data_IF_407313779371
#
_entry.id   IF_407313779371
#
_cell.length_a   1.000
_cell.length_b   1.000
_cell.length_c   1.000
_cell.angle_alpha   90.00
_cell.angle_beta   90.00
_cell.angle_gamma   90.00
#
_symmetry.space_group_name_H-M   'P 1'
#
loop_
_entity.id
_entity.type
_entity.pdbx_description
1 polymer ?
#
# COMPACT_ATOMS: atom_id res chain seq x y z
N UNK A 1 -3.01 2.79 -8.76
CA UNK A 1 -1.97 1.11 -8.32
C UNK A 1 -2.59 0.82 -7.79
N UNK A 2 -3.27 -0.48 -7.92
CA UNK A 2 -4.14 -1.63 -6.63
C UNK A 2 -2.79 -1.89 -5.93
N UNK A 3 -3.07 -2.52 -4.82
CA UNK A 3 -1.71 -2.56 -3.78
C UNK A 3 -0.87 -3.94 -4.50
N UNK A 4 -0.40 -4.01 -4.91
CA UNK A 4 0.68 -4.86 -5.23
C UNK A 4 1.62 -4.85 -4.37
N UNK A 5 1.85 -5.73 -3.43
CA UNK A 5 3.42 -5.78 -2.50
C UNK A 5 4.29 -6.89 -3.11
N UNK A 6 3.55 -7.65 -4.10
CA UNK A 6 4.45 -8.19 -4.92
C UNK A 6 4.97 -7.71 -6.48
N UNK A 7 6.18 -8.15 -6.72
CA UNK A 7 6.86 -7.51 -8.11
C UNK A 7 7.57 -9.18 -8.71
N UNK A 8 7.22 -9.07 -9.98
CA UNK A 8 7.75 -10.10 -10.75
C UNK A 8 8.94 -9.15 -11.30
N UNK A 9 10.29 -9.60 -11.07
CA UNK A 9 11.28 -9.21 -11.50
C UNK A 9 12.24 -10.32 -12.56
N UNK A 10 13.69 -9.40 -12.88
CA UNK A 10 14.02 -10.44 -14.19
C UNK A 10 15.26 -10.24 -14.52
N UNK A 11 16.18 -11.34 -14.09
CA UNK A 11 17.86 -11.41 -14.62
C UNK A 11 17.68 -12.09 -16.25
N UNK A 12 18.51 -11.70 -17.02
CA UNK A 12 18.58 -11.57 -18.57
C UNK A 12 20.67 -11.64 -18.78
N UNK A 13 20.66 -12.92 -18.70
CA UNK A 13 22.21 -13.85 -19.37
C UNK A 13 22.02 -14.24 -20.48
N UNK A 14 23.26 -12.82 -21.59
CA UNK A 14 22.81 -13.66 -22.74
C UNK A 14 23.61 -14.90 -23.05
N UNK A 15 23.37 -16.07 -23.50
CA UNK A 15 24.15 -17.34 -23.55
C UNK A 15 24.64 -17.78 -24.74
N UNK A 16 23.91 -17.34 -26.17
CA UNK A 16 24.81 -17.41 -27.06
C UNK A 16 24.14 -16.36 -28.29
N UNK A 17 25.08 -16.01 -29.25
CA UNK A 17 24.64 -14.83 -30.42
C UNK A 17 25.47 -16.08 -31.72
N UNK A 18 24.72 -16.06 -32.80
CA UNK A 18 25.40 -16.20 -34.26
C UNK A 18 24.44 -15.68 -35.03
N UNK A 19 25.02 -16.18 -36.44
CA UNK A 19 24.65 -15.36 -37.54
C UNK A 19 23.83 -16.53 -38.38
N UNK A 20 22.24 -16.51 -38.61
CA UNK A 20 21.84 -17.51 -39.18
C UNK A 20 21.75 -17.69 -40.63
N UNK A 21 22.26 -18.59 -40.91
CA UNK A 21 23.09 -18.65 -42.58
C UNK A 21 21.43 -18.49 -43.53
N UNK A 22 20.68 -17.80 -43.37
CA UNK A 22 19.63 -17.73 -44.65
C UNK A 22 19.64 -16.37 -45.48
N UNK A 23 19.11 -16.42 -46.66
CA UNK A 23 18.42 -15.16 -47.55
C UNK A 23 17.00 -14.12 -47.54
N UNK A 24 17.55 -13.27 -46.52
CA UNK A 24 18.40 -12.72 -45.93
C UNK A 24 19.03 -12.87 -45.15
N UNK A 25 19.97 -12.62 -44.51
CA UNK A 25 21.11 -12.82 -43.31
C UNK A 25 20.26 -12.39 -42.15
N UNK A 26 19.89 -13.02 -41.15
CA UNK A 26 19.49 -13.14 -39.95
C UNK A 26 20.08 -13.31 -38.32
N UNK A 27 20.02 -12.90 -37.91
CA UNK A 27 20.92 -12.81 -36.78
C UNK A 27 19.98 -13.73 -35.25
N UNK A 28 20.56 -14.43 -34.59
CA UNK A 28 20.10 -14.88 -34.00
C UNK A 28 19.99 -14.77 -32.43
N UNK A 29 19.83 -14.54 -31.21
CA UNK A 29 20.00 -14.26 -29.99
C UNK A 29 19.21 -14.87 -28.93
N UNK A 30 19.99 -15.72 -27.56
CA UNK A 30 19.48 -16.91 -27.14
C UNK A 30 19.73 -16.11 -25.66
N UNK A 31 18.89 -15.88 -24.83
CA UNK A 31 18.84 -15.45 -23.40
C UNK A 31 18.37 -16.49 -22.35
N UNK A 32 19.39 -16.90 -21.33
CA UNK A 32 18.94 -17.71 -20.37
C UNK A 32 17.88 -16.41 -19.38
N UNK A 33 16.94 -16.45 -18.67
CA UNK A 33 15.87 -15.50 -18.20
C UNK A 33 15.51 -16.33 -17.14
N UNK A 34 16.18 -15.76 -15.61
CA UNK A 34 15.56 -15.99 -14.45
C UNK A 34 14.76 -15.35 -13.93
N UNK A 35 13.25 -15.19 -14.00
CA UNK A 35 12.16 -14.49 -13.23
C UNK A 35 12.01 -14.52 -11.80
N UNK A 36 11.95 -14.28 -11.19
CA UNK A 36 11.73 -13.97 -9.69
C UNK A 36 10.30 -13.10 -9.00
N UNK A 37 9.97 -13.83 -8.06
CA UNK A 37 8.46 -13.37 -7.59
C UNK A 37 9.14 -13.18 -5.99
N UNK A 38 8.77 -11.38 -5.64
CA UNK A 38 9.61 -11.00 -4.74
C UNK A 38 8.20 -10.10 -3.84
N UNK A 39 8.41 -9.90 -2.47
CA UNK A 39 7.58 -9.13 -1.68
C UNK A 39 8.69 -8.15 -1.20
N UNK A 40 8.15 -7.28 -1.72
CA UNK A 40 8.60 -5.93 -1.81
C UNK A 40 8.28 -5.03 -0.39
N UNK A 41 7.60 -5.47 0.47
CA UNK A 41 7.45 -4.93 2.48
C UNK A 41 8.30 -5.77 2.78
N UNK A 42 7.97 -7.14 2.48
CA UNK A 42 8.90 -7.90 3.41
C UNK A 42 10.59 -8.93 3.03
N UNK A 43 10.79 -7.95 1.90
CA UNK A 43 11.79 -8.38 0.98
C UNK A 43 12.28 -9.58 1.06
N UNK A 44 11.61 -10.66 0.45
CA UNK A 44 11.33 -11.59 0.54
C UNK A 44 10.76 -12.33 -0.93
N UNK A 45 11.90 -13.33 -1.37
CA UNK A 45 11.66 -13.91 -2.46
C UNK A 45 10.89 -15.53 -2.02
N UNK A 46 9.88 -15.25 -3.05
CA UNK A 46 8.82 -16.64 -3.21
C UNK A 46 8.98 -17.19 -3.87
N UNK A 47 9.35 -17.66 -5.30
CA UNK A 47 9.68 -18.24 -6.21
C UNK A 47 10.56 -17.63 -7.59
N UNK A 48 11.18 -18.28 -8.21
CA UNK A 48 11.97 -18.00 -9.23
C UNK A 48 11.65 -19.08 -10.13
N UNK A 49 11.57 -18.72 -12.02
CA UNK A 49 11.68 -19.85 -13.02
C UNK A 49 13.16 -19.01 -13.89
N UNK A 50 13.82 -20.45 -14.40
CA UNK A 50 14.42 -20.19 -15.38
C UNK A 50 13.93 -21.02 -16.71
N UNK A 51 13.89 -19.81 -17.58
CA UNK A 51 13.35 -19.94 -19.28
C UNK A 51 14.77 -19.45 -19.77
N UNK A 52 14.85 -20.64 -20.91
CA UNK A 52 15.74 -19.72 -22.26
C UNK A 52 15.10 -19.21 -23.53
N UNK A 53 15.06 -18.60 -24.00
CA UNK A 53 13.72 -17.91 -25.11
C UNK A 53 15.10 -17.51 -26.24
N UNK A 54 14.88 -17.61 -27.32
CA UNK A 54 15.66 -16.91 -28.66
C UNK A 54 14.44 -16.53 -29.38
N UNK A 55 15.36 -15.55 -30.37
CA UNK A 55 14.66 -14.27 -31.12
C UNK A 55 15.82 -14.60 -32.09
N UNK A 56 15.56 -14.57 -33.28
CA UNK A 56 15.81 -14.36 -34.65
C UNK A 56 15.00 -13.08 -35.52
N UNK A 57 15.50 -12.48 -35.59
CA UNK A 57 15.66 -10.96 -36.57
C UNK A 57 16.83 -10.36 -37.59
N UNK A 58 16.03 -9.36 -38.16
CA UNK A 58 17.22 -8.97 -39.21
C UNK A 58 18.25 -7.92 -38.52
N UNK A 59 18.58 -7.56 -37.67
CA UNK A 59 18.76 -7.14 -36.74
C UNK A 59 19.07 -7.61 -35.39
N UNK A 60 20.16 -7.12 -34.20
CA UNK A 60 20.17 -7.45 -33.36
C UNK A 60 19.03 -7.13 -32.62
N UNK A 61 18.63 -5.96 -32.45
CA UNK A 61 17.35 -5.35 -31.82
C UNK A 61 16.06 -6.36 -31.85
N UNK A 62 15.55 -6.93 -33.20
CA UNK A 62 14.58 -7.33 -33.79
C UNK A 62 14.88 -8.82 -33.16
N UNK A 63 16.32 -9.32 -33.40
CA UNK A 63 16.23 -10.68 -32.51
C UNK A 63 15.96 -10.34 -31.18
N UNK A 64 16.80 -9.79 -30.48
CA UNK A 64 16.57 -9.79 -28.76
C UNK A 64 14.48 -9.03 -28.49
N UNK A 65 13.81 -8.76 -28.78
CA UNK A 65 12.95 -8.41 -29.10
C UNK A 65 11.99 -9.78 -29.13
N UNK A 66 12.38 -10.58 -30.42
CA UNK A 66 11.64 -11.71 -30.58
C UNK A 66 11.78 -12.52 -29.37
N UNK A 67 13.23 -12.30 -29.08
CA UNK A 67 13.57 -13.57 -28.01
C UNK A 67 12.78 -13.01 -27.06
N UNK A 68 12.45 -11.93 -26.30
CA UNK A 68 11.27 -11.50 -24.81
C UNK A 68 10.38 -11.61 -25.32
N UNK A 69 9.85 -11.51 -26.50
CA UNK A 69 8.31 -12.22 -26.64
C UNK A 69 7.79 -12.88 -26.21
N UNK A 70 8.70 -14.16 -25.81
CA UNK A 70 8.15 -15.50 -25.51
C UNK A 70 8.37 -15.68 -24.21
N UNK A 71 8.54 -14.47 -23.20
CA UNK A 71 8.21 -14.22 -22.04
C UNK A 71 6.91 -14.08 -21.33
N UNK A 72 5.62 -14.57 -22.50
CA UNK A 72 4.46 -14.61 -22.62
C UNK A 72 3.38 -15.54 -21.81
N UNK A 73 1.87 -15.12 -21.58
CA UNK A 73 1.20 -16.36 -21.14
C UNK A 73 0.79 -17.56 -21.83
N UNK A 74 1.64 -17.69 -23.37
CA UNK A 74 1.70 -18.84 -24.01
C UNK A 74 3.00 -19.50 -23.59
N UNK A 75 3.83 -19.20 -22.46
CA UNK A 75 4.78 -19.69 -22.20
C UNK A 75 4.63 -20.89 -21.35
N UNK A 76 4.38 -22.51 -21.14
CA UNK A 76 4.31 -23.05 -19.63
C UNK A 76 4.94 -22.91 -18.88
N UNK A 77 6.21 -22.56 -18.96
CA UNK A 77 7.27 -22.47 -17.38
C UNK A 77 6.74 -21.48 -16.94
N UNK A 78 6.66 -20.27 -17.60
CA UNK A 78 5.90 -18.95 -16.65
C UNK A 78 4.58 -19.25 -16.20
N UNK A 79 3.71 -19.94 -17.11
CA UNK A 79 2.01 -20.34 -16.48
C UNK A 79 2.17 -21.53 -15.38
N UNK A 80 3.11 -22.23 -15.53
CA UNK A 80 3.76 -23.28 -13.74
C UNK A 80 4.06 -22.02 -12.80
N UNK A 81 5.03 -21.28 -13.13
CA UNK A 81 5.37 -20.52 -12.18
C UNK A 81 4.37 -19.44 -11.05
N UNK A 82 3.55 -18.98 -12.11
CA UNK A 82 2.88 -18.02 -11.55
C UNK A 82 1.89 -18.80 -10.90
N UNK A 83 0.85 -19.75 -11.19
CA UNK A 83 0.21 -20.47 -10.56
C UNK A 83 0.51 -20.95 -9.35
N UNK A 84 1.83 -21.79 -9.51
CA UNK A 84 2.19 -22.16 -8.41
C UNK A 84 3.09 -21.06 -7.10
N UNK A 85 3.40 -19.76 -7.88
CA UNK A 85 3.80 -18.37 -7.08
C UNK A 85 2.64 -17.65 -6.20
N UNK A 86 1.46 -17.83 -6.71
CA UNK A 86 0.23 -17.25 -6.12
C UNK A 86 -0.28 -18.69 -5.00
N UNK A 87 -0.21 -20.51 -5.27
CA UNK A 87 -0.05 -20.71 -4.12
C UNK A 87 0.71 -20.58 -2.88
N UNK A 88 2.08 -20.59 -3.86
CA UNK A 88 2.97 -19.89 -2.11
C UNK A 88 2.95 -18.74 -1.40
N UNK A 89 2.18 -17.56 -1.93
CA UNK A 89 1.85 -16.44 -1.52
C UNK A 89 0.84 -16.50 -0.45
N UNK A 90 -0.14 -17.47 -0.64
CA UNK A 90 -1.73 -17.79 -0.01
C UNK A 90 -1.31 -18.55 1.11
N UNK A 91 -0.34 -19.73 0.80
CA UNK A 91 0.13 -20.56 2.23
C UNK A 91 0.99 -20.27 2.80
N UNK A 92 1.54 -19.06 2.77
CA UNK A 92 2.64 -18.17 3.84
C UNK A 92 2.00 -17.10 4.39
N UNK A 93 1.31 -16.36 3.53
CA UNK A 93 0.28 -15.41 4.64
C UNK A 93 -0.50 -15.89 5.52
N UNK A 94 -1.62 -17.48 4.93
CA UNK A 94 -2.14 -18.05 5.88
C UNK A 94 -1.67 -18.46 7.03
N UNK A 95 -0.36 -19.49 6.73
CA UNK A 95 0.05 -19.73 7.70
C UNK A 95 0.52 -18.75 9.07
N UNK A 96 1.09 -17.45 8.55
CA UNK A 96 1.90 -16.58 9.11
C UNK A 96 1.10 -15.38 9.49
N UNK A 97 -0.65 -15.47 9.39
CA UNK A 97 -1.31 -14.71 9.50
C UNK A 97 -1.41 -14.50 11.29
N UNK A 98 -1.55 -15.46 12.00
CA UNK A 98 -1.73 -15.38 13.72
C UNK A 98 -0.36 -14.82 14.28
N UNK A 99 0.81 -14.74 13.53
CA UNK A 99 1.52 -13.97 14.10
C UNK A 99 1.34 -12.52 13.48
N UNK A 100 1.34 -12.03 12.74
CA UNK A 100 1.23 -10.99 12.24
C UNK A 100 0.29 -10.25 12.93
N UNK A 101 -1.36 -10.73 13.44
CA UNK A 101 -1.85 -9.87 14.42
C UNK A 101 -1.60 -10.03 15.76
N UNK A 102 -0.89 -10.98 16.07
CA UNK A 102 -0.73 -10.67 17.48
C UNK A 102 1.01 -9.34 17.52
N UNK A 103 1.26 -9.44 16.50
CA UNK A 103 2.81 -8.30 16.29
C UNK A 103 1.69 -7.22 16.24
N UNK A 104 0.70 -6.83 15.17
CA UNK A 104 -0.01 -5.60 15.05
C UNK A 104 -0.77 -5.13 16.34
N UNK A 105 -1.17 -6.26 17.32
CA UNK A 105 -2.10 -5.98 18.81
C UNK A 105 -0.95 -5.14 19.32
N UNK A 106 0.35 -6.22 19.45
CA UNK A 106 1.72 -5.70 20.58
C UNK A 106 1.73 -4.08 19.89
N UNK A 107 2.08 -3.61 18.74
CA UNK A 107 2.14 -2.40 17.61
C UNK A 107 1.06 -1.55 18.59
N UNK A 108 0.07 -1.65 18.22
CA UNK A 108 -1.26 -0.75 18.50
C UNK A 108 -1.86 -0.97 20.04
N UNK A 109 -1.39 -1.45 20.87
CA UNK A 109 -1.28 -1.81 22.59
C UNK A 109 0.31 -0.54 22.98
N UNK A 110 1.08 -0.24 21.98
CA UNK A 110 1.88 1.03 22.34
C UNK A 110 1.31 2.07 21.33
N UNK A 111 0.35 2.06 21.09
CA UNK A 111 -0.12 3.45 20.20
C UNK A 111 0.33 3.15 18.68
N UNK A 112 1.54 2.77 18.59
CA UNK A 112 2.01 2.46 17.05
C UNK A 112 1.05 2.23 16.39
N UNK A 113 -0.01 2.72 16.22
CA UNK A 113 -1.06 2.20 15.26
C UNK A 113 -1.06 2.39 13.74
N UNK A 114 -0.18 3.08 12.96
CA UNK A 114 -0.19 3.40 11.53
C UNK A 114 0.99 2.14 11.56
N UNK A 115 1.69 1.85 11.87
CA UNK A 115 2.93 0.78 11.64
C UNK A 115 2.04 -0.48 11.85
N UNK A 116 1.08 -0.52 13.09
CA UNK A 116 -0.23 -1.69 13.40
C UNK A 116 -1.00 -2.19 12.12
N UNK A 117 -1.48 -1.12 10.99
CA UNK A 117 -2.27 -0.74 10.40
C UNK A 117 -1.79 -1.38 9.51
N UNK A 118 -0.70 -1.04 8.67
CA UNK A 118 0.16 -1.80 7.51
C UNK A 118 1.04 -2.99 7.61
N UNK A 119 1.34 -3.60 9.15
CA UNK A 119 1.38 -4.65 9.06
C UNK A 119 -0.32 -5.59 8.63
N UNK A 120 -1.24 -5.30 8.62
CA UNK A 120 -2.55 -5.75 8.43
C UNK A 120 -2.62 -5.56 7.02
N UNK A 121 -2.54 -4.21 6.14
CA UNK A 121 -3.00 -3.71 5.07
C UNK A 121 -2.51 -4.84 4.25
N UNK A 122 -0.86 -5.33 4.52
CA UNK A 122 -0.05 -6.13 3.27
C UNK A 122 -0.39 -7.72 2.91
N UNK A 123 -1.63 -7.65 3.69
CA UNK A 123 -2.20 -9.35 3.59
C UNK A 123 -3.07 -9.26 2.70
N UNK A 124 -2.97 -10.38 1.06
CA UNK A 124 -3.23 -10.12 0.23
C UNK A 124 -4.81 -10.39 0.26
N UNK A 125 -5.79 -9.31 -0.59
CA UNK A 125 -7.21 -10.48 -0.86
C UNK A 125 -7.39 -11.74 -1.25
N UNK A 126 -6.76 -12.74 -1.85
CA UNK A 126 -6.91 -13.85 -2.25
C UNK A 126 -6.61 -14.93 -1.12
N UNK A 127 -5.76 -13.95 0.13
CA UNK A 127 -6.02 -14.94 1.17
C UNK A 127 -6.94 -15.41 1.91
N UNK A 128 -6.75 -16.72 2.65
CA UNK A 128 -8.55 -16.79 2.87
C UNK A 128 -8.33 -16.06 4.41
N UNK A 129 -7.22 -15.78 4.94
CA UNK A 129 -7.23 -15.17 6.15
C UNK A 129 -7.22 -13.39 6.24
N UNK A 130 -7.39 -13.26 4.63
CA UNK A 130 -7.53 -11.95 4.59
C UNK A 130 -8.94 -10.88 5.71
N UNK A 131 -10.13 -11.59 5.83
CA UNK A 131 -11.18 -10.68 6.42
C UNK A 131 -10.78 -10.71 7.83
N UNK A 132 -10.00 -12.10 8.27
CA UNK A 132 -9.60 -11.73 9.76
C UNK A 132 -8.89 -10.98 9.91
N UNK A 133 -7.43 -10.84 9.05
CA UNK A 133 -6.37 -9.16 9.29
C UNK A 133 -7.29 -8.20 8.63
N UNK A 134 -8.76 -7.76 7.76
CA UNK A 134 -9.24 -6.73 8.11
C UNK A 134 -10.57 -6.46 9.01
N UNK A 135 -10.19 -7.30 9.76
CA UNK A 135 -11.63 -7.69 11.07
C UNK A 135 -10.71 -6.39 12.12
N UNK A 136 -9.27 -7.47 12.42
CA UNK A 136 -8.56 -6.56 13.41
C UNK A 136 -7.74 -5.54 12.66
N UNK A 137 -7.66 -5.15 11.59
CA UNK A 137 -7.40 -3.66 11.31
C UNK A 137 -8.31 -2.76 11.49
N UNK A 138 -9.46 -2.88 11.04
CA UNK A 138 -10.96 -2.14 11.59
C UNK A 138 -11.11 -2.13 13.06
N UNK A 139 -10.54 -2.66 14.06
CA UNK A 139 -10.35 -2.57 15.50
C UNK A 139 -9.25 -1.58 15.91
N UNK A 140 -8.48 -1.99 15.44
CA UNK A 140 -7.65 -1.03 15.74
C UNK A 140 -7.62 0.09 14.92
N UNK A 141 -7.91 0.86 13.52
CA UNK A 141 -8.11 1.99 13.23
C UNK A 141 -9.23 2.64 14.14
N UNK A 142 -10.54 1.88 14.75
CA UNK A 142 -11.04 2.71 15.83
C UNK A 142 -10.34 3.13 16.83
N UNK A 143 -9.51 2.57 17.18
CA UNK A 143 -8.35 2.61 17.84
C UNK A 143 -7.50 4.50 17.96
N UNK A 144 -6.95 4.05 16.68
CA UNK A 144 -6.53 5.14 15.98
C UNK A 144 -7.38 6.39 16.32
N UNK A 145 -8.22 6.59 15.23
CA UNK A 145 -9.57 7.49 15.20
C UNK A 145 -9.59 8.11 16.72
N UNK A 146 -10.39 7.07 17.45
CA UNK A 146 -10.45 7.54 18.90
C UNK A 146 -9.37 8.32 20.03
N UNK A 147 -8.08 7.73 19.73
CA UNK A 147 -6.94 8.48 19.81
C UNK A 147 -6.45 9.65 19.41
N UNK A 148 -6.55 9.95 18.27
CA UNK A 148 -6.33 10.86 17.74
C UNK A 148 -7.31 12.33 18.10
N UNK A 149 -8.60 11.63 17.51
CA UNK A 149 -9.69 12.72 18.03
C UNK A 149 -9.76 13.46 20.00
N UNK A 150 -9.46 12.42 20.75
CA UNK A 150 -9.58 13.03 21.79
C UNK A 150 -8.60 13.47 21.97
N UNK A 151 -6.90 13.25 21.43
CA UNK A 151 -5.80 14.91 21.38
C UNK A 151 -6.18 15.90 20.97
N UNK A 152 -7.14 15.73 20.02
CA UNK A 152 -7.63 17.10 19.40
C UNK A 152 -8.68 17.95 19.84
N UNK A 153 -9.53 17.34 20.58
CA UNK A 153 -10.26 17.36 21.49
C UNK A 153 -9.54 18.31 23.05
N UNK A 154 -8.68 17.68 23.17
CA UNK A 154 -7.86 18.29 24.61
C UNK A 154 -7.15 19.26 23.94
N UNK A 155 -6.76 19.40 22.72
CA UNK A 155 -5.93 21.16 22.34
C UNK A 155 -7.21 22.30 21.90
N UNK A 156 -8.13 21.42 21.70
CA UNK A 156 -9.19 22.53 21.34
C UNK A 156 -9.71 22.99 22.78
N UNK A 157 -9.87 22.00 23.76
CA UNK A 157 -9.80 22.77 25.09
C UNK A 157 -9.20 23.67 25.87
N UNK A 158 -7.72 23.42 24.93
CA UNK A 158 -7.02 24.11 25.74
C UNK A 158 -6.36 25.50 25.27
N UNK A 159 -6.65 26.08 23.85
CA UNK A 159 -6.66 26.73 23.10
C UNK A 159 -8.14 27.85 23.43
N UNK A 160 -8.85 26.92 23.89
CA UNK A 160 -10.45 27.71 24.29
C UNK A 160 -10.30 28.53 25.62
N UNK A 161 -9.65 27.44 26.78
CA UNK A 161 -9.15 27.84 28.34
C UNK A 161 -8.46 29.23 28.16
N UNK A 162 -7.33 29.10 27.33
CA UNK A 162 -6.38 30.16 27.19
C UNK A 162 -7.10 31.65 26.02
N UNK A 163 -7.62 31.54 25.51
CA UNK A 163 -8.45 32.79 24.90
C UNK A 163 -9.70 32.85 24.68
N UNK A 164 -10.81 32.82 26.06
CA UNK A 164 -12.39 32.45 25.22
C UNK A 164 -12.76 33.90 24.75
N UNK A 165 -12.49 34.27 23.76
CA UNK A 165 -13.02 35.78 23.17
C UNK A 165 -13.01 34.89 21.63
N UNK A 166 -13.89 36.02 20.33
CA UNK A 166 -14.12 35.45 19.58
C UNK A 166 -13.14 35.51 18.34
N UNK A 167 -11.77 35.98 19.04
CA UNK A 167 -10.71 35.85 18.20
C UNK A 167 -10.07 34.16 18.35
N UNK A 168 -9.98 33.46 19.40
CA UNK A 168 -9.45 32.47 19.75
C UNK A 168 -10.85 31.62 19.60
N UNK A 169 -12.03 31.73 19.04
CA UNK A 169 -12.61 31.00 18.91
C UNK A 169 -12.41 29.90 17.37
N UNK A 170 -11.92 31.19 16.65
CA UNK A 170 -11.40 30.39 15.25
C UNK A 170 -10.78 29.10 15.00
N UNK A 171 -9.34 29.09 15.75
CA UNK A 171 -9.09 27.97 15.99
C UNK A 171 -9.66 26.60 16.17
N UNK A 172 -10.36 27.26 17.32
CA UNK A 172 -11.19 26.03 18.47
C UNK A 172 -12.19 25.08 17.59
N UNK A 173 -13.16 25.88 16.32
CA UNK A 173 -13.96 25.36 15.66
C UNK A 173 -13.72 24.62 14.75
N UNK A 174 -12.42 25.13 13.51
CA UNK A 174 -11.47 24.55 12.58
C UNK A 174 -11.48 23.42 13.23
N UNK A 175 -10.43 22.80 14.49
CA UNK A 175 -10.40 21.47 15.29
C UNK A 175 -11.61 20.93 15.61
N UNK A 176 -12.63 21.32 16.27
CA UNK A 176 -13.83 20.54 16.58
C UNK A 176 -15.13 20.59 15.57
N UNK A 177 -15.01 20.98 14.41
CA UNK A 177 -15.88 20.65 13.26
C UNK A 177 -15.00 20.08 12.39
N UNK A 178 -14.59 19.20 12.53
CA UNK A 178 -13.18 18.26 11.81
C UNK A 178 -13.69 16.47 12.98
N UNK A 179 -13.92 16.74 13.53
CA UNK A 179 -13.83 15.52 14.63
C UNK A 179 -14.61 14.59 13.92
N UNK A 180 -14.24 13.61 13.70
CA UNK A 180 -14.76 12.38 12.76
C UNK A 180 -16.54 12.00 13.87
N UNK A 181 -17.69 11.79 13.17
CA UNK A 181 -18.65 11.64 13.88
C UNK A 181 -18.69 10.41 14.72
N UNK A 182 -18.03 9.55 14.08
CA UNK A 182 -18.24 8.08 14.92
C UNK A 182 -16.91 8.28 16.40
N UNK A 183 -16.31 8.98 16.00
CA UNK A 183 -15.32 8.85 17.18
C UNK A 183 -15.56 9.19 18.46
N UNK A 184 -15.16 8.23 19.57
CA UNK A 184 -15.99 8.24 20.72
C UNK A 184 -16.08 9.71 21.74
N UNK A 185 -14.95 10.49 21.27
CA UNK A 185 -15.04 11.74 21.83
C UNK A 185 -16.32 12.77 20.94
N UNK A 186 -17.21 12.19 20.05
CA UNK A 186 -17.90 13.10 19.11
C UNK A 186 -18.97 14.37 19.93
N UNK A 187 -19.70 13.63 20.74
CA UNK A 187 -20.68 14.46 20.92
C UNK A 187 -19.91 15.58 22.30
N UNK A 188 -19.09 14.63 23.18
CA UNK A 188 -18.36 16.39 23.57
C UNK A 188 -17.29 17.37 22.89
N UNK A 189 -17.10 17.21 21.92
CA UNK A 189 -16.62 18.18 20.64
C UNK A 189 -17.63 19.07 20.12
N UNK A 190 -18.84 18.29 19.93
CA UNK A 190 -19.89 18.91 19.62
C UNK A 190 -20.50 20.24 20.69
N UNK A 191 -20.51 19.40 22.21
CA UNK A 191 -20.88 19.96 23.38
C UNK A 191 -19.83 21.44 23.42
N UNK A 192 -18.46 21.13 23.41
CA UNK A 192 -17.78 22.23 23.39
C UNK A 192 -17.99 23.49 21.93
N UNK A 193 -18.29 23.16 20.64
CA UNK A 193 -18.07 23.60 20.00
C UNK A 193 -19.99 24.78 20.02
N UNK A 194 -20.56 24.13 20.63
CA UNK A 194 -22.29 25.18 21.17
C UNK A 194 -21.76 25.67 22.26
N UNK A 195 -20.96 25.38 23.03
CA UNK A 195 -20.48 26.67 24.04
C UNK A 195 -19.23 28.03 23.40
N UNK A 196 -18.92 27.65 22.43
CA UNK A 196 -18.08 28.36 22.29
C UNK A 196 -18.79 29.28 20.68
N UNK A 197 -19.66 28.90 20.15
CA UNK A 197 -20.72 29.20 19.62
C UNK A 197 -21.70 30.42 20.23
N UNK A 198 -22.00 30.13 21.18
CA UNK A 198 -22.08 31.13 22.44
C UNK A 198 -21.38 32.77 22.48
N UNK A 199 -20.24 32.50 22.63
CA UNK A 199 -19.27 33.43 22.59
C UNK A 199 -19.03 34.51 21.43
N UNK A 200 -19.19 33.30 19.94
CA UNK A 200 -19.28 34.21 18.70
C UNK A 200 -20.81 34.42 18.50
N UNK A 201 -20.88 35.77 18.41
CA UNK A 201 -22.16 36.33 18.43
C UNK A 201 -22.49 35.86 16.71
N UNK A 202 -22.87 35.18 15.83
CA UNK A 202 -23.36 34.73 14.64
C UNK A 202 -23.05 33.45 13.83
N UNK A 203 -24.68 32.94 13.12
CA UNK A 203 -24.60 32.21 12.18
C UNK A 203 -23.37 30.80 12.02
N UNK A 204 -23.03 30.00 12.68
CA UNK A 204 -23.02 28.79 12.77
C UNK A 204 -24.05 28.12 12.74
N UNK A 205 -24.80 27.84 11.65
CA UNK A 205 -25.55 27.01 10.72
C UNK A 205 -25.62 26.65 9.40
N UNK A 206 -26.14 25.35 9.47
CA UNK A 206 -26.68 24.93 8.20
C UNK A 206 -25.66 23.90 7.60
N UNK A 207 -24.21 24.50 7.02
CA UNK A 207 -23.49 23.42 6.24
C UNK A 207 -22.64 22.15 7.28
N UNK A 208 -22.97 22.02 8.51
CA UNK A 208 -21.84 21.13 8.59
C UNK A 208 -22.99 19.87 9.35
N UNK A 209 -24.34 19.95 9.16
CA UNK A 209 -25.36 18.96 9.45
C UNK A 209 -25.54 17.97 7.85
N UNK A 210 -25.34 18.69 6.69
CA UNK A 210 -24.91 17.90 5.36
C UNK A 210 -24.17 17.01 5.28
N UNK A 211 -23.29 16.65 5.86
CA UNK A 211 -22.32 15.68 5.57
C UNK A 211 -21.99 14.01 6.49
N UNK A 212 -23.77 13.63 6.76
CA UNK A 212 -23.50 12.68 8.01
C UNK A 212 -24.65 11.88 7.24
N UNK A 213 -24.62 11.20 6.12
CA UNK A 213 -25.84 10.77 5.66
C UNK A 213 -25.15 9.33 5.11
N UNK A 214 -24.11 8.73 4.60
CA UNK A 214 -23.46 7.37 3.90
C UNK A 214 -22.77 6.45 4.92
N UNK A 215 -23.59 5.93 5.62
CA UNK A 215 -22.46 5.16 7.02
C UNK A 215 -22.14 3.52 5.94
N UNK A 216 -22.31 3.01 5.15
CA UNK A 216 -22.09 2.35 4.15
C UNK A 216 -20.68 2.71 3.29
N UNK A 217 -20.63 4.03 2.63
CA UNK A 217 -19.21 4.64 1.88
C UNK A 217 -18.08 4.70 2.68
N UNK A 218 -18.87 5.28 4.24
CA UNK A 218 -17.95 5.63 5.34
C UNK A 218 -16.91 4.12 5.22
N UNK A 219 -17.40 2.71 5.30
CA UNK A 219 -16.98 2.08 5.79
C UNK A 219 -15.46 1.12 4.68
N UNK A 220 -16.02 1.74 3.19
CA UNK A 220 -15.21 1.44 1.93
C UNK A 220 -14.18 2.55 2.11
N UNK A 221 -14.27 3.95 3.06
CA UNK A 221 -13.30 4.96 2.89
C UNK A 221 -12.11 4.28 4.02
N UNK A 222 -13.11 4.28 5.05
CA UNK A 222 -12.02 3.35 6.01
C UNK A 222 -10.80 2.02 5.36
N UNK A 223 -11.31 1.36 5.00
CA UNK A 223 -10.48 0.21 4.04
C UNK A 223 -9.23 0.70 3.01
N UNK A 224 -9.78 1.90 2.68
CA UNK A 224 -8.88 2.60 1.60
C UNK A 224 -7.69 3.43 2.33
N UNK A 225 -8.66 4.52 3.67
CA UNK A 225 -7.49 5.24 4.18
C UNK A 225 -6.83 3.87 4.97
N UNK A 226 -6.82 2.82 5.28
CA UNK A 226 -5.86 1.77 5.73
C UNK A 226 -4.85 1.63 5.06
N UNK A 227 -5.35 1.31 4.03
CA UNK A 227 -4.48 1.13 2.65
C UNK A 227 -3.36 2.31 2.56
N UNK A 228 -3.71 3.07 2.69
CA UNK A 228 -3.00 4.91 2.05
C UNK A 228 -2.12 4.97 3.25
N UNK A 229 -2.46 4.83 4.63
CA UNK A 229 -1.46 4.87 5.49
C UNK A 229 -0.60 3.51 5.69
N UNK A 230 -0.75 2.20 5.08
CA UNK A 230 0.15 1.36 4.52
C UNK A 230 1.01 1.56 3.52
N UNK A 231 0.87 2.17 2.67
CA UNK A 231 1.46 2.63 1.41
C UNK A 231 2.48 3.78 1.83
N UNK A 232 1.61 4.84 2.70
CA UNK A 232 2.88 6.17 3.34
C UNK A 232 4.22 5.39 3.98
N UNK A 233 3.57 4.61 5.20
CA UNK A 233 4.49 3.80 5.93
C UNK A 233 5.49 3.23 4.95
N UNK A 234 5.05 2.51 4.24
CA UNK A 234 5.85 1.85 3.35
C UNK A 234 6.96 2.74 2.40
N UNK A 235 6.31 3.16 1.86
CA UNK A 235 7.84 4.13 1.03
C UNK A 235 8.62 4.90 2.30
N UNK A 236 8.35 5.62 3.61
CA UNK A 236 9.58 5.95 4.52
C UNK A 236 10.38 4.33 5.08
N UNK A 237 10.26 3.44 4.62
CA UNK A 237 11.30 2.21 4.72
C UNK A 237 12.42 2.49 3.55
N UNK A 238 13.47 1.48 4.76
CA UNK A 238 14.70 1.98 3.29
C UNK A 238 14.27 0.62 2.61
N UNK A 239 14.28 0.25 1.78
CA UNK A 239 14.32 -0.71 0.56
C UNK A 239 15.71 -1.41 0.57
N UNK A 240 16.06 -2.66 1.18
CA UNK A 240 17.20 -3.39 0.90
C UNK A 240 17.28 -4.31 0.08
N UNK A 241 18.37 -3.76 -1.30
CA UNK A 241 17.88 -4.83 -2.45
C UNK A 241 18.90 -5.67 -2.69
N UNK A 242 20.05 -6.05 -1.56
CA UNK A 242 20.99 -6.94 -1.94
C UNK A 242 20.32 -8.13 -2.12
N UNK A 243 19.65 -9.23 -1.62
CA UNK A 243 18.65 -10.48 -1.80
C UNK A 243 18.55 -10.72 -3.33
N UNK A 244 18.75 -9.78 -4.55
CA UNK A 244 18.66 -9.67 -5.56
C UNK A 244 19.70 -10.18 -6.24
N UNK A 245 21.10 -10.17 -5.75
CA UNK A 245 22.46 -10.45 -6.37
C UNK A 245 22.98 -9.00 -6.58
N UNK A 246 24.03 -9.02 -6.50
CA UNK A 246 25.08 -7.59 -7.13
C UNK A 246 25.15 -7.96 -8.72
N UNK A 247 24.03 -6.71 -8.98
CA UNK A 247 23.61 -6.41 -10.66
C UNK A 247 21.99 -5.87 -10.96
N UNK A 248 21.65 -5.90 -9.76
CA UNK A 248 19.94 -5.67 -10.61
C UNK A 248 20.04 -4.21 -11.06
N UNK A 249 20.33 -3.76 -12.12
CA UNK A 249 19.21 -2.68 -13.00
C UNK A 249 18.01 -2.91 -12.63
N UNK A 250 17.34 -1.97 -11.54
CA UNK A 250 15.77 -1.75 -11.84
C UNK A 250 15.89 0.15 -12.58
N UNK A 251 14.80 0.02 -13.66
CA UNK A 251 14.74 1.23 -14.20
C UNK A 251 13.84 1.56 -13.20
N UNK A 252 14.19 2.37 -12.14
CA UNK A 252 13.04 3.28 -11.45
C UNK A 252 12.78 4.34 -12.76
N UNK A 253 11.65 4.75 -12.82
CA UNK A 253 11.41 5.62 -13.63
C UNK A 253 10.96 6.43 -12.04
N UNK A 254 11.94 7.80 -12.05
CA UNK A 254 11.99 9.27 -11.67
C UNK A 254 10.70 9.83 -11.52
N UNK A 255 9.74 9.88 -10.46
CA UNK A 255 8.79 11.00 -10.56
C UNK A 255 8.65 11.60 -11.45
N UNK A 256 8.67 12.09 -12.73
CA UNK A 256 8.57 13.48 -13.66
C UNK A 256 8.04 14.12 -11.89
N UNK A 257 9.00 15.13 -12.01
CA UNK A 257 8.28 16.48 -11.34
C UNK A 257 7.74 17.65 -12.25
N UNK A 258 6.25 17.49 -11.80
CA UNK A 258 5.52 18.27 -12.48
C UNK A 258 5.77 19.71 -11.97
N UNK A 259 5.62 20.86 -13.04
CA UNK A 259 6.29 22.19 -12.28
C UNK A 259 5.30 22.93 -11.19
#
# INVERSE_FOLDING_TARGET
MENANFAITAKFDQLDRYIVSSAPTQIANVFGVTLYLVDVYNQKLFASVYVEVKGVGSNETKASLNAIRQLNAGNGKINTFLSGAKKKIISYYDSQLPSLIKEARSKASFKNYEEALAMLAVVPTCCNGYDSAMKEAMRIYVLYRDTYFLARLNEAKALWSSNPTQAGSVPVVAILSSVDPDAKCYKEAMALLSQVAKVVKTDVDYETKKKYEDAVELEKLRIQTIGEIGKAYAANRPMNLIFLGHGGAIATQSPVAVP
#
